data_IF_046581776665
#
_entry.id   IF_046581776665
#
_cell.length_a   1.000
_cell.length_b   1.000
_cell.length_c   1.000
_cell.angle_alpha   90.00
_cell.angle_beta   90.00
_cell.angle_gamma   90.00
#
_symmetry.space_group_name_H-M   'P 1'
#
loop_
_entity.id
_entity.type
_entity.pdbx_description
1 polymer ?
#
# COMPACT_ATOMS: atom_id res chain seq x y z
N UNK A 1 2.36 -12.35 -9.79
CA UNK A 1 3.15 -10.66 -9.74
C UNK A 1 2.37 -9.95 -8.63
N UNK A 2 3.09 -9.77 -7.01
CA UNK A 2 2.58 -9.17 -6.01
C UNK A 2 3.06 -7.93 -6.65
N UNK A 3 2.41 -6.93 -7.21
CA UNK A 3 2.65 -5.49 -7.15
C UNK A 3 2.26 -5.22 -5.82
N UNK A 4 3.51 -5.40 -5.15
CA UNK A 4 2.99 -4.30 -3.44
C UNK A 4 4.11 -3.64 -3.39
N UNK A 5 3.63 -2.36 -3.84
CA UNK A 5 4.84 -0.63 -3.78
C UNK A 5 4.43 -0.21 -2.62
N UNK A 6 3.26 -0.96 -1.78
CA UNK A 6 2.90 -0.21 -1.20
C UNK A 6 3.54 -0.17 0.55
N UNK A 7 4.51 -0.75 0.80
CA UNK A 7 5.68 -1.57 1.80
C UNK A 7 6.90 -0.51 1.93
N UNK A 8 7.67 0.24 1.31
CA UNK A 8 8.73 0.96 1.41
C UNK A 8 8.47 2.13 2.44
N UNK A 9 7.33 2.85 2.84
CA UNK A 9 7.15 4.31 3.72
C UNK A 9 5.72 3.61 4.89
N UNK A 10 5.34 2.39 4.96
CA UNK A 10 4.21 2.61 6.23
C UNK A 10 4.40 3.42 7.41
N UNK A 11 5.43 3.26 7.97
CA UNK A 11 5.85 4.24 9.20
C UNK A 11 6.24 5.65 8.93
N UNK A 12 6.51 6.40 7.63
CA UNK A 12 7.30 7.55 7.63
C UNK A 12 6.15 8.16 7.09
N UNK A 13 5.19 7.90 6.46
CA UNK A 13 4.29 8.49 6.01
C UNK A 13 2.41 8.35 6.54
N UNK A 14 2.79 7.61 6.94
CA UNK A 14 1.15 6.60 7.83
C UNK A 14 1.36 6.10 9.03
N UNK A 15 0.35 6.38 10.15
CA UNK A 15 0.63 5.61 11.27
C UNK A 15 -0.19 4.75 10.93
N UNK A 16 -0.18 2.96 11.59
CA UNK A 16 -0.95 1.88 11.93
C UNK A 16 -1.55 2.03 12.88
N UNK A 17 -3.06 1.50 12.64
CA UNK A 17 -3.95 1.96 14.10
C UNK A 17 -4.45 -0.26 14.05
N UNK A 18 -3.76 -0.21 15.35
CA UNK A 18 -3.51 -1.58 15.80
C UNK A 18 -4.98 -2.39 16.07
N UNK A 19 -6.02 -1.17 16.40
CA UNK A 19 -7.72 -1.62 17.05
C UNK A 19 -7.91 -1.95 15.26
N UNK A 20 -7.90 -0.64 14.65
CA UNK A 20 -8.45 -1.16 12.91
C UNK A 20 -8.18 -2.71 12.63
N UNK A 21 -6.77 -3.07 12.58
CA UNK A 21 -5.75 -4.02 12.64
C UNK A 21 -6.65 -5.39 12.91
N UNK A 22 -6.93 -5.31 14.45
CA UNK A 22 -7.28 -5.96 14.95
C UNK A 22 -8.55 -6.23 14.58
N UNK A 23 -9.71 -5.57 14.36
CA UNK A 23 -10.92 -5.96 14.27
C UNK A 23 -10.92 -6.62 12.39
N UNK A 24 -9.95 -5.76 11.51
CA UNK A 24 -10.14 -6.23 10.34
C UNK A 24 -9.77 -8.07 10.76
N UNK A 25 -8.82 -8.29 11.11
CA UNK A 25 -8.41 -9.54 11.40
C UNK A 25 -9.52 -10.38 11.61
N UNK A 26 -10.12 -10.01 12.74
CA UNK A 26 -11.16 -10.48 13.86
C UNK A 26 -12.39 -10.86 12.84
N UNK A 27 -12.52 -10.20 11.32
CA UNK A 27 -13.84 -10.70 10.41
C UNK A 27 -12.85 -11.86 9.57
N UNK A 28 -11.35 -11.21 8.81
CA UNK A 28 -11.51 -11.92 8.14
C UNK A 28 -10.89 -13.69 8.47
N UNK A 29 -10.36 -13.86 9.92
CA UNK A 29 -10.38 -15.24 10.47
C UNK A 29 -11.81 -15.84 10.58
N UNK A 30 -12.66 -15.44 10.35
CA UNK A 30 -14.09 -16.14 10.13
C UNK A 30 -14.25 -17.21 8.83
N UNK A 31 -13.46 -16.54 8.02
CA UNK A 31 -13.45 -17.24 6.98
C UNK A 31 -12.25 -17.84 6.37
N UNK A 32 -11.09 -17.85 7.32
CA UNK A 32 -10.07 -18.17 6.77
C UNK A 32 -9.73 -18.82 8.46
N UNK A 33 -10.06 -19.87 8.38
CA UNK A 33 -9.80 -21.06 9.98
C UNK A 33 -8.17 -21.48 10.65
N UNK A 34 -7.55 -21.14 9.09
CA UNK A 34 -5.92 -20.93 9.11
C UNK A 34 -5.03 -20.25 9.42
N UNK A 35 -5.50 -18.82 9.19
CA UNK A 35 -5.33 -17.73 9.18
C UNK A 35 -5.10 -16.98 10.95
N UNK A 36 -3.36 -16.85 11.77
CA UNK A 36 -2.99 -16.08 12.52
C UNK A 36 -2.72 -14.70 12.19
N UNK A 37 -2.87 -14.00 13.69
CA UNK A 37 -3.19 -12.49 13.51
C UNK A 37 -1.45 -12.23 13.05
N UNK A 38 -0.67 -13.27 13.72
CA UNK A 38 1.17 -12.77 13.17
C UNK A 38 0.75 -13.30 11.28
N UNK A 39 0.18 -14.03 10.72
CA UNK A 39 0.40 -14.22 9.37
C UNK A 39 -0.14 -12.53 8.82
N UNK A 40 -1.35 -12.32 9.47
CA UNK A 40 -2.29 -11.28 9.03
C UNK A 40 -0.91 -9.97 9.27
N UNK A 41 -0.70 -9.73 9.63
CA UNK A 41 0.41 -8.56 10.29
C UNK A 41 1.15 -8.56 9.17
N UNK A 42 1.68 -9.51 8.79
CA UNK A 42 3.02 -9.48 7.54
C UNK A 42 2.40 -8.57 6.77
N UNK A 43 1.21 -8.41 6.02
CA UNK A 43 0.75 -6.97 5.31
C UNK A 43 1.56 -5.74 5.28
N UNK A 44 1.78 -5.27 6.40
CA UNK A 44 2.26 -3.84 7.53
C UNK A 44 3.58 -4.62 7.36
N UNK A 45 4.10 -5.11 7.24
CA UNK A 45 5.67 -4.86 7.22
C UNK A 45 6.09 -4.62 6.52
N UNK A 46 7.25 -3.37 7.05
CA UNK A 46 7.81 -2.50 5.88
C UNK A 46 9.02 -3.28 5.15
N UNK A 47 9.18 -3.49 3.98
CA UNK A 47 10.30 -3.91 2.95
C UNK A 47 11.47 -3.14 3.37
N UNK A 48 12.48 -3.70 2.78
CA UNK A 48 13.81 -3.08 2.85
C UNK A 48 14.08 -2.78 1.09
N UNK A 49 14.79 -1.75 1.40
CA UNK A 49 14.77 -0.91 0.09
C UNK A 49 15.69 -1.80 -0.93
N UNK A 50 16.28 -3.37 -0.44
CA UNK A 50 16.80 -4.15 -1.50
C UNK A 50 15.78 -5.15 -2.11
N UNK A 51 14.39 -5.31 -1.38
CA UNK A 51 12.84 -5.44 -1.54
C UNK A 51 12.06 -4.65 -2.57
N UNK A 52 12.18 -3.63 -2.32
CA UNK A 52 11.73 -2.54 -3.73
C UNK A 52 12.14 -1.62 -4.16
N UNK A 53 11.33 -1.66 -5.56
CA UNK A 53 12.30 -0.51 -6.97
C UNK A 53 11.30 0.67 -7.12
N UNK A 54 11.26 1.80 -6.61
CA UNK A 54 10.28 3.10 -6.71
C UNK A 54 10.36 3.85 -7.91
N UNK A 55 11.88 2.75 -8.74
CA UNK A 55 11.61 3.97 -10.00
C UNK A 55 12.38 5.41 -10.00
N UNK A 56 12.63 5.92 -8.84
CA UNK A 56 12.73 7.39 -8.55
C UNK A 56 11.46 8.05 -8.33
N UNK A 57 10.13 7.03 -8.34
CA UNK A 57 9.14 7.62 -8.38
C UNK A 57 8.15 8.09 -6.77
N UNK A 58 7.55 9.64 -6.91
CA UNK A 58 7.23 9.70 -5.56
C UNK A 58 6.29 9.10 -4.78
N UNK A 59 5.99 9.38 -3.41
CA UNK A 59 4.56 8.24 -2.73
C UNK A 59 3.08 8.99 -3.91
N UNK A 60 2.53 7.91 -3.62
CA UNK A 60 1.20 8.38 -4.63
C UNK A 60 0.14 8.33 -3.66
N UNK A 61 -0.23 8.96 -2.87
CA UNK A 61 -1.63 8.61 -1.88
C UNK A 61 -2.91 8.10 -2.56
N UNK A 62 -3.41 8.51 -3.99
CA UNK A 62 -4.48 8.38 -4.69
C UNK A 62 -4.20 7.29 -5.63
N UNK A 63 -2.86 6.21 -5.62
CA UNK A 63 -2.77 4.58 -6.29
C UNK A 63 -3.53 4.24 -5.70
N UNK A 64 -4.05 3.18 -6.91
CA UNK A 64 -5.25 1.93 -6.65
C UNK A 64 -4.43 0.69 -6.25
N UNK A 65 -2.71 0.83 -5.66
CA UNK A 65 -2.22 -0.05 -5.13
C UNK A 65 -2.02 0.36 -3.41
N UNK A 66 -3.23 1.58 -3.35
CA UNK A 66 -2.98 2.27 -1.22
C UNK A 66 -3.99 1.96 -1.03
N UNK A 67 -3.79 1.36 0.37
CA UNK A 67 -5.34 1.05 1.35
C UNK A 67 -5.91 2.27 1.56
N UNK A 68 -7.55 1.65 1.40
CA UNK A 68 -8.23 3.03 1.97
C UNK A 68 -8.50 3.38 3.70
N UNK A 69 -8.44 4.68 3.99
CA UNK A 69 -8.74 5.49 4.80
C UNK A 69 -9.75 5.97 5.74
N UNK A 70 -10.57 5.70 4.59
CA UNK A 70 -11.78 6.87 5.15
C UNK A 70 -13.54 5.98 5.72
N UNK A 71 -12.64 4.68 6.28
CA UNK A 71 -13.59 4.09 6.96
C UNK A 71 -13.62 4.92 8.31
N UNK A 72 -15.08 3.53 9.46
CA UNK A 72 -15.02 3.93 10.43
C UNK A 72 -13.54 3.54 11.59
N UNK A 73 -13.11 2.71 10.98
CA UNK A 73 -12.10 1.25 11.67
C UNK A 73 -10.87 1.65 10.26
N UNK A 74 -10.03 2.66 9.81
CA UNK A 74 -9.30 2.08 9.57
C UNK A 74 -8.18 1.91 9.64
N UNK A 75 -7.41 0.79 9.10
CA UNK A 75 -5.97 0.00 9.34
C UNK A 75 -5.02 0.86 9.05
N UNK A 76 -4.98 2.29 8.98
CA UNK A 76 -4.38 2.91 8.66
C UNK A 76 -4.27 4.41 7.89
N UNK A 77 -3.87 5.39 8.65
CA UNK A 77 -4.13 6.76 8.83
C UNK A 77 -2.95 7.70 7.57
N UNK A 78 -3.24 8.52 7.05
CA UNK A 78 -1.96 9.49 6.44
C UNK A 78 -1.46 10.40 7.74
N UNK A 79 -0.18 10.66 7.66
CA UNK A 79 0.09 11.59 8.97
C UNK A 79 -0.29 13.06 8.30
N UNK A 80 -0.30 13.25 7.22
CA UNK A 80 -0.86 14.51 6.49
C UNK A 80 -2.38 14.32 6.23
N UNK A 81 -2.97 14.91 7.04
CA UNK A 81 -4.56 14.71 7.05
C UNK A 81 -5.38 15.03 5.72
N UNK A 82 -4.47 15.73 5.01
CA UNK A 82 -5.02 16.66 3.98
C UNK A 82 -5.32 15.41 2.66
N UNK A 83 -4.53 14.15 3.09
CA UNK A 83 -4.77 13.28 2.08
C UNK A 83 -5.58 12.08 2.35
N UNK A 84 -6.66 12.00 3.47
CA UNK A 84 -7.43 10.84 4.13
C UNK A 84 -8.26 10.51 3.46
N UNK A 85 -8.77 11.68 2.81
CA UNK A 85 -10.00 11.35 1.67
C UNK A 85 -8.94 11.12 0.04
N UNK A 86 -7.73 10.85 -0.15
CA UNK A 86 -7.13 10.48 -1.71
C UNK A 86 -6.61 8.93 -1.28
N UNK A 87 -6.48 8.58 -0.50
CA UNK A 87 -6.61 7.01 -0.03
C UNK A 87 -7.35 6.24 -0.24
N UNK A 88 -6.89 4.87 -1.38
CA UNK A 88 -8.17 3.83 -1.69
C UNK A 88 -8.81 4.25 -2.93
N UNK A 89 -8.23 5.15 -3.37
CA UNK A 89 -8.94 5.53 -4.64
C UNK A 89 -8.93 4.28 -5.57
N UNK A 90 -9.97 4.13 -5.72
CA UNK A 90 -10.55 2.73 -7.20
C UNK A 90 -10.13 2.80 -8.19
N UNK A 91 -9.24 4.18 -8.22
CA UNK A 91 -8.54 4.57 -10.16
C UNK A 91 -7.56 4.16 -10.27
N UNK A 92 -6.60 3.87 -11.44
CA UNK A 92 -5.58 4.00 -11.68
C UNK A 92 -4.64 5.21 -11.70
N UNK A 93 -3.81 5.29 -11.41
CA UNK A 93 -3.12 7.21 -10.80
C UNK A 93 -2.07 6.99 -12.28
N UNK A 94 -1.51 7.85 -12.63
CA UNK A 94 -0.80 8.27 -13.37
C UNK A 94 0.83 7.75 -13.24
N UNK A 95 0.88 7.87 -11.66
CA UNK A 95 2.12 7.32 -11.09
C UNK A 95 2.11 5.80 -11.33
N UNK A 96 0.99 5.11 -10.54
CA UNK A 96 0.78 3.52 -10.89
C UNK A 96 1.30 2.97 -12.82
N UNK A 97 0.62 4.04 -13.55
CA UNK A 97 0.58 3.43 -14.64
C UNK A 97 2.89 3.57 -15.21
N UNK A 98 3.19 4.94 -14.71
CA UNK A 98 4.64 5.14 -14.68
C UNK A 98 5.28 3.76 -14.19
N UNK A 99 4.82 3.68 -12.94
CA UNK A 99 5.63 2.83 -11.95
C UNK A 99 5.59 1.17 -12.99
N UNK A 100 4.95 0.88 -13.59
CA UNK A 100 4.46 -0.37 -14.46
C UNK A 100 5.46 -0.19 -15.74
N UNK A 101 4.89 1.02 -16.58
CA UNK A 101 5.95 1.00 -17.58
C UNK A 101 7.21 0.91 -17.88
N UNK A 102 7.72 1.90 -16.16
CA UNK A 102 9.52 1.39 -16.08
C UNK A 102 9.85 0.09 -15.21
N UNK A 103 8.81 -0.56 -15.22
CA UNK A 103 9.12 -1.66 -14.75
C UNK A 103 9.21 -2.81 -15.63
N UNK A 104 8.08 -2.72 -17.07
CA UNK A 104 8.35 -3.55 -18.06
C UNK A 104 9.33 -2.62 -18.94
N UNK A 105 9.53 -1.52 -18.74
CA UNK A 105 10.36 -0.58 -20.23
C UNK A 105 9.81 -0.80 -21.38
N UNK A 106 8.75 -0.09 -20.97
CA UNK A 106 7.55 0.68 -21.86
C UNK A 106 6.94 2.00 -21.57
N UNK A 107 8.20 2.58 -20.81
CA UNK A 107 8.28 4.13 -20.88
C UNK A 107 9.22 5.06 -22.40
N UNK A 108 9.33 4.17 -23.18
CA UNK A 108 8.89 4.61 -24.65
C UNK A 108 10.78 5.41 -24.37
N UNK A 109 11.42 4.86 -23.67
CA UNK A 109 13.20 5.33 -23.38
C UNK A 109 13.51 4.35 -24.11
N UNK A 110 14.48 4.77 -25.40
CA UNK A 110 15.15 3.64 -26.20
C UNK A 110 16.89 3.79 -25.53
N UNK A 111 17.22 2.59 -24.48
CA UNK A 111 18.57 3.09 -24.39
C UNK A 111 19.42 2.72 -25.65
N UNK A 112 19.63 3.94 -26.16
CA UNK A 112 20.87 3.39 -27.24
C UNK A 112 22.27 3.27 -26.88
#
# INVERSE_FOLDING_TARGET
MDFKPVVDFIFTIFDLILDGIQREYNNTVKHFPGLTLKIYMEQYKKLRRSQNKNYGIPYDYGSIMHYGSSGPNPTMTPKDRRYHRTMGSPLISFTDLTMVNKHYNCDGIKTG
#
